data_IF_277455212718
#
_entry.id   IF_277455212718
#
_cell.length_a   1.000
_cell.length_b   1.000
_cell.length_c   1.000
_cell.angle_alpha   90.00
_cell.angle_beta   90.00
_cell.angle_gamma   90.00
#
_symmetry.space_group_name_H-M   'P 1'
#
loop_
_entity.id
_entity.type
_entity.pdbx_description
1 polymer ?
#
# COMPACT_ATOMS: atom_id res chain seq x y z
N UNK A 1 3.57 -5.31 -18.84
CA UNK A 1 2.88 -6.14 -18.23
C UNK A 1 2.98 -6.80 -16.66
N UNK A 2 2.68 -6.45 -15.76
CA UNK A 2 3.33 -6.77 -14.55
C UNK A 2 2.66 -8.14 -14.24
N UNK A 3 3.12 -8.90 -13.20
CA UNK A 3 2.89 -10.35 -13.05
C UNK A 3 2.84 -10.15 -12.05
N UNK A 4 1.78 -9.47 -11.61
CA UNK A 4 0.91 -9.52 -9.79
C UNK A 4 0.71 -11.44 -9.53
N UNK A 5 0.92 -11.84 -8.86
CA UNK A 5 1.37 -13.28 -7.99
C UNK A 5 -0.12 -12.99 -6.80
N UNK A 6 -1.44 -13.05 -7.76
CA UNK A 6 -2.78 -13.33 -6.85
C UNK A 6 -4.05 -12.51 -7.34
N UNK A 7 -5.08 -12.85 -7.55
CA UNK A 7 -6.04 -12.34 -7.91
C UNK A 7 -6.80 -11.66 -6.70
N UNK A 8 -6.83 -10.21 -6.56
CA UNK A 8 -7.82 -9.44 -5.99
C UNK A 8 -9.30 -10.26 -5.96
N UNK A 9 -9.61 -10.44 -4.56
CA UNK A 9 -11.18 -11.03 -4.61
C UNK A 9 -11.81 -9.74 -3.25
N UNK A 10 -13.11 -10.25 -2.50
CA UNK A 10 -13.56 -9.30 -1.63
C UNK A 10 -13.04 -9.98 -0.75
N UNK A 11 -12.17 -10.61 -0.04
CA UNK A 11 -11.33 -11.54 1.16
C UNK A 11 -10.47 -11.23 1.11
N UNK A 12 -9.52 -11.56 2.24
CA UNK A 12 -8.19 -11.55 3.04
C UNK A 12 -7.30 -12.15 1.88
N UNK A 13 -6.55 -11.37 1.12
CA UNK A 13 -5.63 -11.94 -0.08
C UNK A 13 -3.93 -11.29 0.54
N UNK A 14 -3.23 -12.05 -0.20
CA UNK A 14 -1.86 -11.77 -0.06
C UNK A 14 -1.10 -11.47 -1.25
N UNK A 15 -1.02 -10.64 -1.49
CA UNK A 15 -0.69 -9.91 -3.17
C UNK A 15 0.91 -9.39 -3.20
N UNK A 16 1.61 -10.08 -4.15
CA UNK A 16 2.81 -9.56 -4.21
C UNK A 16 3.12 -9.15 -6.20
N UNK A 17 3.43 -7.68 -6.17
CA UNK A 17 4.04 -7.41 -7.44
C UNK A 17 5.60 -7.60 -7.77
N UNK A 18 5.93 -7.70 -9.26
CA UNK A 18 7.18 -7.62 -9.29
C UNK A 18 8.44 -5.98 -9.39
N UNK A 19 8.91 -6.05 -9.86
CA UNK A 19 10.03 -5.04 -9.93
C UNK A 19 9.56 -3.69 -10.39
N UNK A 20 8.84 -3.71 -11.23
CA UNK A 20 7.96 -2.69 -12.45
C UNK A 20 6.78 -2.21 -11.73
N UNK A 21 6.66 -0.84 -12.74
CA UNK A 21 5.67 0.09 -11.98
C UNK A 21 4.22 -0.94 -11.99
N UNK A 22 3.42 -1.09 -10.53
CA UNK A 22 2.09 -1.57 -10.50
C UNK A 22 1.05 -0.53 -10.37
N UNK A 23 -0.21 -1.09 -10.47
CA UNK A 23 -1.70 -0.76 -10.07
C UNK A 23 -2.72 -1.96 -9.48
N UNK A 24 -2.25 -1.40 -8.10
CA UNK A 24 -2.71 -3.14 -7.46
C UNK A 24 -4.45 -2.36 -6.51
N UNK A 25 -5.13 -2.99 -6.74
CA UNK A 25 -6.21 -2.61 -6.09
C UNK A 25 -6.86 -3.91 -4.93
N UNK A 26 -6.43 -4.10 -3.84
CA UNK A 26 -6.48 -5.14 -2.92
C UNK A 26 -8.07 -5.50 -2.67
N UNK A 27 -9.04 -5.02 -3.02
CA UNK A 27 -10.78 -4.61 -2.84
C UNK A 27 -10.95 -5.06 -1.29
N UNK A 28 -11.91 -5.34 -1.27
CA UNK A 28 -12.37 -5.41 0.40
C UNK A 28 -11.93 -6.83 1.15
N UNK A 29 -11.16 -6.68 2.00
CA UNK A 29 -10.85 -8.03 3.51
C UNK A 29 -9.42 -7.23 3.79
N UNK A 30 -9.03 -7.90 4.82
CA UNK A 30 -7.96 -7.71 5.30
C UNK A 30 -6.41 -8.27 4.78
N UNK A 31 -5.77 -7.51 3.81
CA UNK A 31 -5.13 -7.68 3.31
C UNK A 31 -3.70 -7.67 3.02
N UNK A 32 -2.57 -8.23 2.65
CA UNK A 32 -1.33 -8.20 2.98
C UNK A 32 -0.75 -7.89 0.82
N UNK A 33 -0.42 -6.94 0.96
CA UNK A 33 -0.06 -6.13 -0.63
C UNK A 33 1.66 -5.97 -0.25
N UNK A 34 2.58 -6.06 -1.27
CA UNK A 34 3.62 -5.72 -1.81
C UNK A 34 3.91 -5.36 -3.16
N UNK A 35 4.40 -4.13 -3.22
CA UNK A 35 4.43 -3.97 -4.52
C UNK A 35 5.59 -4.28 -5.26
N UNK A 36 7.07 -3.97 -4.39
CA UNK A 36 8.04 -4.44 -4.89
C UNK A 36 8.93 -3.67 -5.03
N UNK A 37 9.35 -3.09 -6.53
CA UNK A 37 10.07 -2.29 -6.92
C UNK A 37 9.10 -1.38 -8.20
N UNK A 38 9.62 -0.15 -8.19
CA UNK A 38 9.23 0.51 -9.40
C UNK A 38 8.32 1.29 -8.49
N UNK A 39 7.77 2.46 -9.18
CA UNK A 39 7.12 3.76 -8.46
C UNK A 39 5.44 2.63 -8.49
N UNK A 40 4.79 2.77 -7.14
CA UNK A 40 3.22 1.36 -7.37
C UNK A 40 2.39 2.74 -6.89
N UNK A 41 1.21 2.48 -7.26
CA UNK A 41 -0.05 2.68 -6.93
C UNK A 41 -0.59 1.76 -6.62
N UNK A 42 -0.84 1.62 -5.18
CA UNK A 42 -1.66 0.34 -4.07
C UNK A 42 -2.66 1.35 -3.18
N UNK A 43 -3.91 0.43 -3.64
CA UNK A 43 -5.07 0.27 -2.75
C UNK A 43 -5.54 -0.60 -1.68
N UNK A 44 -5.93 -0.55 -0.33
CA UNK A 44 -6.37 -1.40 0.75
C UNK A 44 -7.98 -1.81 -0.03
N UNK A 45 -8.34 -0.39 0.18
CA UNK A 45 -9.84 -0.12 0.04
C UNK A 45 -10.66 -0.68 1.25
N UNK A 46 -11.38 -2.28 1.38
CA UNK A 46 -11.96 -1.90 2.58
C UNK A 46 -11.55 -2.87 3.41
N UNK A 47 -11.14 -2.88 4.52
CA UNK A 47 -10.35 -4.24 5.67
C UNK A 47 -9.50 -3.14 6.46
N UNK A 48 -8.88 -4.21 7.35
CA UNK A 48 -7.73 -3.77 8.18
C UNK A 48 -6.35 -4.11 7.48
N UNK A 49 -6.06 -3.54 6.51
CA UNK A 49 -4.54 -3.89 5.38
C UNK A 49 -3.30 -3.29 6.18
N UNK A 50 -2.87 -4.24 5.44
CA UNK A 50 -0.77 -4.38 5.12
C UNK A 50 -0.76 -3.57 4.07
N UNK A 51 -0.12 -2.76 3.45
CA UNK A 51 0.48 -2.50 2.39
C UNK A 51 1.85 -2.03 2.77
N UNK A 52 2.64 -2.62 2.03
CA UNK A 52 4.33 -1.97 1.52
C UNK A 52 4.43 -1.82 -0.10
N UNK A 53 4.92 -0.47 -0.04
CA UNK A 53 5.44 0.09 -1.41
C UNK A 53 6.87 -0.88 -1.55
N UNK A 54 7.96 -0.87 -1.25
CA UNK A 54 8.85 -1.56 -1.54
C UNK A 54 10.10 -0.47 -1.42
N UNK A 55 10.77 -0.51 -2.68
CA UNK A 55 11.87 0.52 -3.37
C UNK A 55 11.46 1.39 -4.85
N UNK A 56 11.14 2.94 -4.61
CA UNK A 56 10.79 3.89 -5.49
C UNK A 56 9.97 4.47 -4.97
N UNK A 57 9.35 5.49 -5.62
CA UNK A 57 8.26 6.29 -5.16
C UNK A 57 6.56 6.16 -5.14
N UNK A 58 6.20 5.42 -4.18
CA UNK A 58 4.84 5.02 -4.45
C UNK A 58 3.65 5.40 -3.34
N UNK A 59 2.73 5.35 -4.12
CA UNK A 59 1.64 6.08 -3.40
C UNK A 59 0.72 4.88 -3.03
N UNK A 60 0.25 4.95 -1.66
CA UNK A 60 -0.41 3.98 -0.54
C UNK A 60 -1.66 4.32 -0.37
N UNK A 61 -2.57 3.77 -0.26
CA UNK A 61 -4.29 4.55 0.16
C UNK A 61 -4.42 2.95 1.66
N UNK A 62 -4.65 3.35 2.49
CA UNK A 62 -5.11 2.21 2.92
C UNK A 62 -6.49 1.83 2.80
N UNK A 63 -7.63 2.97 3.07
CA UNK A 63 -8.92 3.04 3.00
C UNK A 63 -10.04 2.90 3.86
N UNK A 64 -10.46 2.08 4.57
CA UNK A 64 -11.34 2.38 5.49
C UNK A 64 -10.85 0.39 5.86
N UNK A 65 -10.46 1.57 7.56
CA UNK A 65 -10.23 0.16 8.36
C UNK A 65 -9.07 0.80 9.31
N UNK A 66 -8.03 -0.01 9.94
CA UNK A 66 -7.37 0.55 10.81
C UNK A 66 -5.97 -0.22 10.11
N UNK A 67 -5.35 0.26 9.27
CA UNK A 67 -4.14 0.34 8.40
C UNK A 67 -2.68 0.06 8.82
N UNK A 68 -1.79 -0.12 8.06
CA UNK A 68 -0.62 -0.37 8.40
C UNK A 68 -0.18 -0.20 7.12
N UNK A 69 0.73 0.72 6.60
CA UNK A 69 1.08 1.27 5.52
C UNK A 69 2.72 1.73 5.78
N UNK A 70 3.87 1.10 4.46
CA UNK A 70 4.97 1.06 4.83
C UNK A 70 5.49 1.75 3.30
N UNK A 71 5.79 2.77 3.46
CA UNK A 71 6.17 3.30 2.09
C UNK A 71 7.18 2.38 1.11
N UNK A 72 8.54 2.00 2.15
CA UNK A 72 9.66 2.05 2.08
C UNK A 72 11.13 3.03 1.37
N UNK A 73 11.87 2.30 0.62
CA UNK A 73 12.76 3.16 0.22
C UNK A 73 12.23 4.52 -1.46
N UNK A 74 11.88 5.51 -1.14
CA UNK A 74 12.00 6.56 -1.95
C UNK A 74 11.38 7.53 -1.06
N UNK A 75 10.86 8.79 -2.03
CA UNK A 75 9.43 9.74 -1.86
C UNK A 75 8.28 9.27 -1.58
N UNK A 76 8.03 8.76 -0.63
CA UNK A 76 6.02 8.02 -0.59
C UNK A 76 5.13 8.95 -0.71
N UNK A 77 3.68 8.81 -0.94
CA UNK A 77 2.79 9.26 -0.43
C UNK A 77 1.81 8.32 -0.05
N UNK A 78 1.77 8.23 1.51
CA UNK A 78 1.07 7.37 2.25
C UNK A 78 -0.45 7.85 2.71
N UNK A 79 -1.26 7.81 2.68
CA UNK A 79 -2.48 7.94 2.95
C UNK A 79 -3.37 6.64 3.47
N UNK A 80 -3.49 7.41 4.97
CA UNK A 80 -4.11 5.95 5.84
C UNK A 80 -6.00 5.66 5.63
N UNK A 81 -6.07 6.67 5.67
CA UNK A 81 -7.69 6.76 5.47
C UNK A 81 -8.77 6.97 6.43
N UNK A 82 -9.87 6.38 6.65
CA UNK A 82 -10.67 6.44 8.00
C UNK A 82 -10.38 4.90 8.85
N UNK A 83 -9.91 5.45 9.94
CA UNK A 83 -9.50 4.07 10.92
C UNK A 83 -8.61 4.94 11.89
N UNK A 84 -7.75 3.94 12.68
CA UNK A 84 -6.50 4.15 13.32
C UNK A 84 -5.51 3.79 12.14
N UNK A 85 -4.64 4.19 12.25
CA UNK A 85 -3.71 4.40 10.97
C UNK A 85 -2.22 3.88 11.58
N UNK A 86 -1.34 2.91 11.08
CA UNK A 86 -0.26 2.72 11.03
C UNK A 86 0.87 3.41 10.23
N UNK A 87 1.32 4.52 10.23
CA UNK A 87 2.31 4.88 8.63
C UNK A 87 3.69 4.62 9.11
N UNK A 88 4.29 4.20 8.96
CA UNK A 88 6.05 3.37 8.73
C UNK A 88 6.29 4.51 8.13
N UNK A 89 6.97 5.41 8.30
CA UNK A 89 7.87 6.32 7.28
C UNK A 89 9.48 6.19 7.57
N UNK A 90 9.82 5.38 6.77
CA UNK A 90 11.01 4.92 6.94
C UNK A 90 12.18 6.42 6.94
N UNK A 91 12.78 6.75 7.81
CA UNK A 91 13.75 7.76 8.29
C UNK A 91 14.55 7.98 6.97
N UNK A 92 14.63 7.64 6.15
CA UNK A 92 15.47 8.54 4.95
C UNK A 92 14.90 9.03 3.37
N UNK A 93 13.97 8.80 3.52
CA UNK A 93 12.96 9.63 2.50
C UNK A 93 12.48 10.78 3.10
N UNK A 94 11.99 11.84 2.27
CA UNK A 94 10.89 12.89 2.68
C UNK A 94 9.62 13.20 2.82
N UNK A 95 8.88 12.65 3.88
CA UNK A 95 7.61 12.31 3.49
C UNK A 95 6.45 13.35 3.81
N UNK A 96 5.48 13.06 3.32
CA UNK A 96 4.35 13.90 3.00
C UNK A 96 3.02 13.03 3.79
N UNK A 97 2.98 13.74 4.97
CA UNK A 97 1.70 12.56 5.77
C UNK A 97 0.20 13.26 5.79
N UNK A 98 -0.31 13.02 4.99
CA UNK A 98 -2.04 13.55 5.11
C UNK A 98 -2.94 12.59 5.96
N UNK A 99 -3.03 12.53 7.56
CA UNK A 99 -4.28 12.79 7.84
C UNK A 99 -5.48 13.46 8.34
N UNK A 100 -6.24 13.21 6.95
CA UNK A 100 -7.46 13.92 7.16
C UNK A 100 -8.39 13.06 7.75
N UNK A 101 -8.91 13.75 8.87
CA UNK A 101 -10.12 13.13 9.55
C UNK A 101 -10.75 13.74 8.77
#
# INVERSE_FOLDING_TARGET
>A
MAIISGSPTSGNDRIYADDANDIIDALAGNDSVGGGGGNDLIYGSEGDDKLDGGNGNDTLDGGLGNDTLSGGAGNDLLRGGSGIDLLDVDTAGNYTLTNTQ
#
